data_IF_449694518777
#
_entry.id   IF_449694518777
#
_cell.length_a   1.000
_cell.length_b   1.000
_cell.length_c   1.000
_cell.angle_alpha   90.00
_cell.angle_beta   90.00
_cell.angle_gamma   90.00
#
_symmetry.space_group_name_H-M   'P 1'
#
loop_
_entity.id
_entity.type
_entity.pdbx_description
1 polymer ?
#
# COMPACT_ATOMS: atom_id res chain seq x y z
N UNK A 1 9.32 6.37 -37.16
CA UNK A 1 9.14 6.20 -35.95
C UNK A 1 7.71 5.49 -35.02
N UNK A 2 8.30 4.61 -34.08
CA UNK A 2 7.21 4.19 -33.71
C UNK A 2 6.86 4.59 -32.21
N UNK A 3 5.39 5.21 -32.04
CA UNK A 3 4.42 6.03 -31.23
C UNK A 3 5.15 5.83 -29.66
N UNK A 4 4.88 4.14 -30.01
CA UNK A 4 5.01 3.17 -28.32
C UNK A 4 6.48 3.11 -27.77
N UNK A 5 7.64 3.64 -28.24
CA UNK A 5 8.54 3.36 -27.55
C UNK A 5 8.84 4.03 -26.43
N UNK A 6 8.20 5.57 -26.55
CA UNK A 6 8.37 6.81 -25.16
C UNK A 6 7.71 6.43 -24.26
N UNK A 7 6.65 5.83 -24.32
CA UNK A 7 5.42 5.36 -23.64
C UNK A 7 5.58 4.38 -22.58
N UNK A 8 5.93 3.39 -22.59
CA UNK A 8 6.62 2.28 -22.51
C UNK A 8 8.09 2.22 -21.48
N UNK A 9 8.70 3.21 -22.01
CA UNK A 9 10.08 3.30 -21.59
C UNK A 9 9.77 4.18 -19.86
N UNK A 10 8.56 4.92 -20.14
CA UNK A 10 8.11 6.27 -19.20
C UNK A 10 7.95 5.38 -18.49
N UNK A 11 6.73 4.59 -18.25
CA UNK A 11 6.24 3.90 -16.95
C UNK A 11 6.79 2.53 -16.17
N UNK A 12 7.55 2.07 -17.28
CA UNK A 12 8.02 1.08 -16.67
C UNK A 12 9.38 0.95 -15.25
N UNK A 13 10.16 2.09 -14.95
CA UNK A 13 10.32 2.37 -13.96
C UNK A 13 9.32 2.48 -12.61
N UNK A 14 8.33 3.91 -12.83
CA UNK A 14 7.18 3.48 -11.66
C UNK A 14 6.64 2.44 -11.22
N UNK A 15 6.25 1.65 -12.38
CA UNK A 15 6.10 0.45 -12.45
C UNK A 15 6.42 -0.81 -11.77
N UNK A 16 8.05 -0.73 -11.84
CA UNK A 16 8.90 -1.41 -11.48
C UNK A 16 9.20 -1.32 -9.65
N UNK A 17 8.90 0.59 -9.30
CA UNK A 17 9.50 0.47 -8.28
C UNK A 17 7.77 0.41 -7.29
N UNK A 18 6.51 0.31 -7.79
CA UNK A 18 5.52 0.05 -7.16
C UNK A 18 5.11 -1.30 -6.95
N UNK A 19 5.63 -2.34 -8.03
CA UNK A 19 5.86 -3.66 -7.92
C UNK A 19 6.51 -3.80 -6.54
N UNK A 20 7.88 -3.57 -7.00
CA UNK A 20 8.67 -3.45 -5.88
C UNK A 20 8.07 -3.44 -4.41
N UNK A 21 7.19 -2.22 -4.11
CA UNK A 21 6.41 -1.46 -2.67
C UNK A 21 5.97 -2.45 -2.11
N UNK A 22 5.12 -3.10 -3.24
CA UNK A 22 4.26 -3.76 -3.25
C UNK A 22 4.40 -5.41 -2.72
N UNK A 23 5.16 -5.41 -2.97
CA UNK A 23 6.01 -7.31 -3.06
C UNK A 23 6.28 -7.46 -1.40
N UNK A 24 7.78 -5.93 -1.51
CA UNK A 24 7.68 -6.00 0.16
C UNK A 24 6.64 -5.83 1.44
N UNK A 25 6.08 -5.05 0.63
CA UNK A 25 5.13 -4.87 2.04
C UNK A 25 4.02 -6.04 2.26
N UNK A 26 3.61 -6.79 1.21
CA UNK A 26 3.13 -8.36 1.12
C UNK A 26 3.83 -9.34 1.97
N UNK A 27 5.22 -9.10 1.69
CA UNK A 27 6.11 -10.09 2.45
C UNK A 27 6.57 -9.76 3.68
N UNK A 28 6.57 -8.52 3.80
CA UNK A 28 6.71 -8.17 5.52
C UNK A 28 5.35 -8.33 6.16
N UNK A 29 4.14 -7.96 5.67
CA UNK A 29 2.97 -8.31 6.54
C UNK A 29 3.05 -10.14 6.73
N UNK A 30 3.30 -10.73 6.02
CA UNK A 30 3.19 -12.49 5.98
C UNK A 30 4.51 -12.80 6.76
N UNK A 31 5.90 -12.14 6.74
CA UNK A 31 6.74 -12.15 7.94
C UNK A 31 6.27 -12.17 9.09
N UNK A 32 5.63 -11.23 9.61
CA UNK A 32 5.25 -10.62 10.70
C UNK A 32 4.13 -11.40 11.00
N UNK A 33 2.92 -11.87 10.88
CA UNK A 33 2.08 -13.03 11.18
C UNK A 33 2.59 -14.27 11.04
N UNK A 34 4.01 -14.41 10.94
CA UNK A 34 4.33 -16.17 10.85
C UNK A 34 5.31 -16.11 12.58
N UNK A 35 5.93 -14.96 12.58
CA UNK A 35 7.29 -14.63 13.74
C UNK A 35 6.48 -13.30 14.75
N UNK A 36 5.51 -12.74 14.29
CA UNK A 36 5.11 -12.04 15.58
C UNK A 36 4.09 -12.30 16.04
N UNK A 37 2.80 -12.94 16.01
CA UNK A 37 1.73 -13.69 16.26
C UNK A 37 1.51 -13.59 17.85
N UNK A 38 2.44 -14.78 18.82
CA UNK A 38 3.05 -14.61 19.98
C UNK A 38 3.79 -14.11 20.71
N UNK A 39 4.50 -13.17 20.18
CA UNK A 39 5.75 -12.47 20.54
C UNK A 39 6.22 -10.83 19.85
N UNK A 40 6.53 -10.07 20.98
CA UNK A 40 7.27 -9.32 20.08
C UNK A 40 8.73 -9.39 19.87
N UNK A 41 9.30 -8.32 19.11
CA UNK A 41 11.02 -8.08 18.84
C UNK A 41 11.42 -6.88 19.42
N UNK A 42 12.23 -6.82 20.60
CA UNK A 42 13.17 -5.35 20.63
C UNK A 42 13.68 -5.03 19.92
N UNK A 43 14.05 -4.17 19.21
CA UNK A 43 14.98 -3.50 18.09
C UNK A 43 16.22 -2.38 19.11
N UNK A 44 15.82 -1.78 19.21
CA UNK A 44 16.82 -0.87 19.78
C UNK A 44 15.90 0.32 20.46
N UNK A 45 16.68 0.75 21.76
CA UNK A 45 16.28 1.57 22.59
C UNK A 45 14.43 0.88 23.40
N UNK A 46 13.59 1.87 22.68
CA UNK A 46 12.23 1.99 22.82
C UNK A 46 10.99 1.31 21.71
N UNK A 47 11.70 0.58 21.00
CA UNK A 47 11.52 0.25 19.46
C UNK A 47 11.21 -0.93 19.47
N UNK A 48 9.85 -1.22 19.65
CA UNK A 48 9.42 -2.76 19.57
C UNK A 48 8.95 -2.92 18.33
N UNK A 49 8.77 -4.36 17.48
CA UNK A 49 8.46 -4.93 16.49
C UNK A 49 7.10 -5.58 17.55
N UNK A 50 5.92 -5.33 17.00
CA UNK A 50 4.40 -6.09 17.42
C UNK A 50 3.24 -6.23 16.34
N UNK A 51 3.13 -7.41 16.55
CA UNK A 51 1.77 -7.43 15.29
C UNK A 51 0.53 -7.06 15.86
N UNK A 52 -0.10 -5.50 15.22
CA UNK A 52 -1.38 -5.04 15.53
C UNK A 52 -1.77 -5.29 14.56
N UNK A 53 -3.57 -5.87 14.50
CA UNK A 53 -4.10 -6.15 13.40
C UNK A 53 -5.60 -4.52 13.41
N UNK A 54 -5.00 -3.26 12.34
CA UNK A 54 -5.77 -2.65 12.57
C UNK A 54 -7.25 -2.46 11.37
N UNK A 55 -8.18 -2.86 12.19
CA UNK A 55 -9.52 -2.68 11.13
C UNK A 55 -9.65 -1.19 11.01
N UNK A 56 -8.73 -0.74 9.97
CA UNK A 56 -9.23 0.96 9.97
C UNK A 56 -8.98 1.95 10.21
N UNK A 57 -8.82 2.02 11.44
CA UNK A 57 -9.17 2.73 12.45
C UNK A 57 -7.33 3.04 13.17
N UNK A 58 -6.46 4.48 12.44
CA UNK A 58 -5.88 4.48 12.99
C UNK A 58 -6.34 5.87 14.11
N UNK A 59 -5.50 5.73 15.60
CA UNK A 59 -6.48 6.12 16.23
C UNK A 59 -7.76 5.89 17.16
N UNK A 60 -7.83 4.93 16.60
CA UNK A 60 -9.68 4.30 17.71
C UNK A 60 -11.06 5.10 17.13
N UNK A 61 -11.02 6.25 16.06
CA UNK A 61 -11.83 7.01 15.46
C UNK A 61 -12.59 6.60 14.53
N UNK A 62 -11.61 5.87 13.61
CA UNK A 62 -12.00 5.06 12.25
C UNK A 62 -13.03 3.66 12.56
N UNK A 63 -13.69 3.20 13.18
CA UNK A 63 -13.87 2.49 13.01
C UNK A 63 -15.49 1.94 12.33
N UNK A 64 -15.46 1.36 11.08
CA UNK A 64 -16.66 1.24 10.49
C UNK A 64 -16.10 2.53 9.43
N UNK A 65 -14.97 3.02 9.28
CA UNK A 65 -14.49 3.80 7.75
C UNK A 65 -13.80 2.82 6.92
N UNK A 66 -13.77 1.92 7.19
CA UNK A 66 -12.51 0.84 6.18
C UNK A 66 -13.27 1.37 4.71
N UNK A 67 -14.36 1.15 3.90
CA UNK A 67 -14.97 1.34 2.56
C UNK A 67 -14.73 2.78 2.48
N UNK A 68 -15.05 4.11 3.18
CA UNK A 68 -14.72 5.13 2.98
C UNK A 68 -13.19 5.87 2.52
N UNK A 69 -12.70 5.12 3.43
CA UNK A 69 -11.06 4.74 3.29
C UNK A 69 -10.34 4.26 2.31
N UNK A 70 -11.02 3.46 1.90
CA UNK A 70 -10.97 2.60 0.59
C UNK A 70 -10.88 3.35 -1.07
N UNK A 71 -12.31 4.23 -0.79
CA UNK A 71 -12.27 5.20 -1.92
C UNK A 71 -12.00 6.10 -1.64
N UNK A 72 -10.97 6.94 -0.29
CA UNK A 72 -10.40 7.72 -0.61
C UNK A 72 -8.79 7.47 -1.08
N UNK A 73 -8.40 6.17 -0.66
CA UNK A 73 -7.17 5.54 -1.19
C UNK A 73 -7.78 5.28 -3.00
N UNK A 74 -8.63 5.33 -3.53
CA UNK A 74 -8.66 4.84 -5.09
C UNK A 74 -8.37 6.66 -5.26
N UNK A 75 -9.23 7.72 -5.15
CA UNK A 75 -9.34 8.88 -5.24
C UNK A 75 -7.93 9.43 -4.76
N UNK A 76 -6.86 8.84 -4.19
CA UNK A 76 -5.38 9.91 -3.91
C UNK A 76 -4.57 8.96 -5.44
N UNK A 77 -5.10 7.48 -5.38
CA UNK A 77 -3.81 7.14 -6.40
C UNK A 77 -4.34 7.91 -8.21
N UNK A 78 -5.83 7.52 -7.91
CA UNK A 78 -6.21 8.11 -9.61
C UNK A 78 -5.68 10.17 -10.04
N UNK A 79 -5.37 10.49 -8.59
CA UNK A 79 -5.11 12.12 -8.26
C UNK A 79 -3.38 11.94 -8.58
N UNK A 80 -2.46 10.91 -7.77
CA UNK A 80 -1.05 11.17 -8.28
C UNK A 80 -0.47 10.35 -9.47
N UNK A 81 -1.53 9.52 -10.12
CA UNK A 81 -1.09 8.70 -11.62
C UNK A 81 -0.94 10.27 -12.40
N UNK A 82 -2.38 10.76 -12.19
CA UNK A 82 -2.34 11.98 -13.53
C UNK A 82 -1.58 13.10 -13.00
N UNK A 83 -1.39 13.74 -11.58
CA UNK A 83 -0.16 14.49 -11.70
C UNK A 83 1.19 14.17 -12.61
N UNK A 84 1.78 12.54 -11.90
CA UNK A 84 3.07 12.50 -12.16
C UNK A 84 2.90 12.06 -14.16
N UNK A 85 1.80 11.73 -14.74
CA UNK A 85 1.37 11.78 -16.07
C UNK A 85 1.93 13.22 -16.89
N UNK A 86 1.55 14.21 -15.95
CA UNK A 86 1.46 16.11 -16.33
C UNK A 86 3.46 16.42 -16.10
N UNK A 87 3.58 15.99 -15.35
CA UNK A 87 5.06 15.98 -15.04
C UNK A 87 6.31 15.46 -15.90
N UNK A 88 7.64 16.39 -16.06
CA UNK A 88 8.56 15.87 -16.93
C UNK A 88 10.02 14.75 -15.91
N UNK A 89 9.52 14.59 -14.88
CA UNK A 89 10.75 14.39 -13.77
C UNK A 89 10.43 13.47 -13.70
N UNK A 90 11.63 12.48 -14.12
CA UNK A 90 11.64 11.06 -13.73
C UNK A 90 11.84 10.41 -12.33
N UNK A 91 12.24 11.46 -11.20
CA UNK A 91 12.33 10.81 -9.63
C UNK A 91 10.90 11.13 -8.91
N UNK A 92 9.97 11.74 -9.24
CA UNK A 92 9.00 12.51 -8.85
C UNK A 92 7.67 10.82 -9.33
N UNK A 93 7.89 10.52 -11.08
CA UNK A 93 7.30 9.64 -11.41
C UNK A 93 8.05 8.05 -10.24
N UNK A 94 8.58 7.79 -9.72
CA UNK A 94 9.15 6.83 -9.53
C UNK A 94 8.46 6.36 -7.78
N UNK A 95 8.55 7.66 -7.38
CA UNK A 95 8.15 7.82 -6.15
C UNK A 95 6.63 7.46 -6.30
N UNK A 96 6.01 8.37 -6.99
CA UNK A 96 4.44 7.87 -7.11
C UNK A 96 3.93 6.71 -7.61
N UNK A 97 5.40 5.74 -7.99
CA UNK A 97 4.75 3.95 -8.56
C UNK A 97 4.75 3.59 -7.39
N UNK A 98 5.99 4.03 -6.63
CA UNK A 98 5.98 3.69 -5.26
C UNK A 98 5.07 3.93 -4.16
N UNK A 99 4.50 4.76 -3.96
CA UNK A 99 3.47 5.18 -3.22
C UNK A 99 2.10 4.91 -3.89
N UNK A 100 1.73 4.77 -5.05
CA UNK A 100 0.89 3.75 -5.63
C UNK A 100 0.74 2.03 -5.40
N UNK A 101 2.17 1.54 -5.53
CA UNK A 101 2.19 0.14 -4.75
C UNK A 101 2.06 -0.13 -3.60
N UNK A 102 2.47 0.57 -2.71
CA UNK A 102 2.02 0.71 -1.31
C UNK A 102 0.39 1.13 -0.92
N UNK A 103 0.05 1.85 -1.90
CA UNK A 103 -1.60 2.18 -1.38
C UNK A 103 -2.38 1.03 -2.18
N UNK A 104 -2.40 -0.11 -3.03
CA UNK A 104 -2.52 -0.97 -3.49
C UNK A 104 -2.88 -2.26 -3.03
N UNK A 105 -1.34 -2.25 -2.24
CA UNK A 105 -1.18 -3.69 -1.47
C UNK A 105 -2.56 -3.19 -0.37
N UNK A 106 -2.44 -2.43 0.70
CA UNK A 106 -3.76 -1.84 1.45
C UNK A 106 -4.99 -1.78 1.07
N UNK A 107 -5.22 -2.04 -0.14
CA UNK A 107 -6.55 -2.14 -1.04
C UNK A 107 -6.97 -3.76 -1.03
N UNK A 108 -5.66 -4.33 -1.63
CA UNK A 108 -5.63 -5.80 -1.50
C UNK A 108 -6.03 -6.27 -0.28
N UNK A 109 -5.35 -6.13 1.24
CA UNK A 109 -5.82 -6.82 2.48
C UNK A 109 -7.51 -6.61 2.88
N UNK A 110 -7.84 -4.98 2.91
CA UNK A 110 -9.03 -4.54 2.54
C UNK A 110 -10.19 -5.33 2.14
N UNK A 111 -10.08 -5.65 0.70
CA UNK A 111 -10.53 -6.49 -0.43
C UNK A 111 -10.70 -7.99 -0.15
N UNK A 112 -9.40 -8.78 0.85
CA UNK A 112 -9.51 -9.78 1.16
C UNK A 112 -10.62 -9.76 2.55
N UNK A 113 -10.75 -9.22 3.48
CA UNK A 113 -11.16 -8.70 4.21
C UNK A 113 -12.99 -8.55 4.16
N UNK A 114 -13.02 -7.95 3.14
CA UNK A 114 -14.62 -7.75 2.53
C UNK A 114 -15.39 -8.96 1.91
N UNK A 115 -14.34 -9.92 1.34
CA UNK A 115 -14.40 -10.96 1.08
C UNK A 115 -15.00 -12.30 1.38
N UNK A 116 -13.88 -12.40 3.00
CA UNK A 116 -14.07 -13.11 3.56
C UNK A 116 -15.06 -12.96 4.61
N UNK A 117 -15.61 -12.42 4.58
CA UNK A 117 -17.20 -11.71 5.07
C UNK A 117 -17.16 -12.10 7.10
N UNK A 118 -16.19 -11.76 7.23
CA UNK A 118 -15.33 -11.07 8.71
C UNK A 118 -16.61 -10.26 9.22
N UNK A 119 -17.75 -10.90 9.81
CA UNK A 119 -18.42 -9.69 10.58
C UNK A 119 -17.57 -9.24 12.29
N UNK A 120 -17.34 -8.38 12.26
CA UNK A 120 -16.41 -7.77 13.30
C UNK A 120 -17.02 -8.62 14.52
N UNK A 121 -16.77 -9.36 15.01
CA UNK A 121 -16.61 -10.51 16.26
C UNK A 121 -16.26 -9.19 17.38
N UNK A 122 -17.06 -8.82 18.57
CA UNK A 122 -17.17 -7.30 19.25
C UNK A 122 -16.02 -7.32 20.04
#
# INVERSE_FOLDING_TARGET
MSPGAGLRGRWMAPSLFGAAALVLDQLTKWWALSVLDDRSIDLVWTLRLHLVHNSGAAFGQGQGLGPLLTVLIVVVVVFLVRYASRTGDHITRCIVGAIVGAAMSNLVDGCVELMMGRCPER
#
